data_IF_602416502059
#
_entry.id   IF_602416502059
#
_cell.length_a   1.000
_cell.length_b   1.000
_cell.length_c   1.000
_cell.angle_alpha   90.00
_cell.angle_beta   90.00
_cell.angle_gamma   90.00
#
_symmetry.space_group_name_H-M   'P 1'
#
loop_
_entity.id
_entity.type
_entity.pdbx_description
1 polymer ?
#
# COMPACT_ATOMS: atom_id res chain seq x y z
N UNK A 1 8.58 35.01 -11.62
CA UNK A 1 8.57 33.69 -10.95
C UNK A 1 7.55 33.25 -10.02
N UNK A 2 6.42 33.53 -10.10
CA UNK A 2 5.26 33.54 -9.25
C UNK A 2 4.35 32.62 -10.50
N UNK A 3 4.27 33.14 -11.25
CA UNK A 3 3.53 31.93 -12.72
C UNK A 3 4.15 30.61 -13.05
N UNK A 4 5.77 30.59 -12.36
CA UNK A 4 5.91 29.12 -12.77
C UNK A 4 5.88 28.47 -11.53
N UNK A 5 5.53 29.11 -10.15
CA UNK A 5 5.47 28.39 -9.22
C UNK A 5 3.42 27.96 -9.41
N UNK A 6 2.72 28.56 -9.83
CA UNK A 6 1.32 27.77 -9.90
C UNK A 6 1.50 26.84 -10.78
N UNK A 7 2.28 27.44 -11.80
CA UNK A 7 2.21 25.90 -12.53
C UNK A 7 2.84 24.69 -12.35
N UNK A 8 4.06 24.90 -11.72
CA UNK A 8 4.07 23.73 -10.81
C UNK A 8 3.20 23.00 -9.65
N UNK A 9 2.78 23.31 -8.89
CA UNK A 9 1.96 23.66 -8.25
C UNK A 9 0.51 22.62 -8.91
N UNK A 10 -0.08 23.38 -9.80
CA UNK A 10 -0.71 22.62 -10.78
C UNK A 10 -0.66 21.34 -11.19
N UNK A 11 0.30 21.43 -11.55
CA UNK A 11 0.94 19.90 -12.32
C UNK A 11 1.26 19.05 -11.12
N UNK A 12 1.37 19.42 -10.16
CA UNK A 12 1.52 18.04 -9.11
C UNK A 12 0.53 18.16 -8.89
N UNK A 13 -0.44 18.85 -8.11
CA UNK A 13 -1.92 18.32 -7.53
C UNK A 13 -2.57 17.69 -8.79
N UNK A 14 -2.66 17.97 -10.19
CA UNK A 14 -3.05 18.04 -10.98
C UNK A 14 -2.28 16.20 -11.21
N UNK A 15 -1.30 15.85 -10.94
CA UNK A 15 -0.53 14.31 -10.75
C UNK A 15 -1.01 13.50 -9.94
N UNK A 16 -1.09 13.96 -8.76
CA UNK A 16 -1.51 13.26 -7.14
C UNK A 16 -2.93 12.86 -7.66
N UNK A 17 -3.62 13.94 -8.13
CA UNK A 17 -5.43 13.60 -8.35
C UNK A 17 -5.60 12.06 -9.14
N UNK A 18 -4.90 12.66 -10.28
CA UNK A 18 -5.23 11.65 -11.42
C UNK A 18 -4.25 9.94 -10.80
N UNK A 19 -3.27 10.25 -10.28
CA UNK A 19 -3.01 8.90 -9.33
C UNK A 19 -3.89 8.36 -8.43
N UNK A 20 -4.49 9.05 -7.62
CA UNK A 20 -5.16 8.76 -6.90
C UNK A 20 -6.97 8.22 -7.13
N UNK A 21 -7.18 8.52 -8.47
CA UNK A 21 -8.47 8.60 -9.16
C UNK A 21 -8.40 7.12 -10.02
N UNK A 22 -6.89 6.70 -10.48
CA UNK A 22 -6.51 5.90 -11.35
C UNK A 22 -6.63 4.47 -10.16
N UNK A 23 -5.95 5.23 -9.23
CA UNK A 23 -5.53 3.74 -8.14
C UNK A 23 -6.73 3.16 -7.77
N UNK A 24 -7.90 4.08 -8.05
CA UNK A 24 -9.43 3.43 -7.59
C UNK A 24 -9.71 2.61 -8.81
N UNK A 25 -9.35 2.79 -9.63
CA UNK A 25 -10.22 1.60 -10.73
C UNK A 25 -9.83 0.33 -10.08
N UNK A 26 -10.03 -0.33 -9.16
CA UNK A 26 -10.15 -1.38 -8.57
C UNK A 26 -10.37 -2.53 -9.45
N UNK A 27 -9.05 -3.18 -9.93
CA UNK A 27 -8.50 -4.24 -9.96
C UNK A 27 -9.30 -5.38 -9.54
N UNK A 28 -10.07 -6.06 -10.32
CA UNK A 28 -10.97 -7.36 -10.53
C UNK A 28 -11.08 -8.01 -8.63
N UNK A 29 -12.35 -8.24 -8.24
CA UNK A 29 -12.28 -8.46 -6.85
C UNK A 29 -11.77 -10.46 -6.80
N UNK A 30 -10.43 -10.87 -7.07
CA UNK A 30 -9.78 -11.44 -6.89
C UNK A 30 -9.64 -11.46 -5.27
N UNK A 31 -10.21 -11.98 -4.52
CA UNK A 31 -10.24 -12.34 -3.02
C UNK A 31 -8.63 -12.74 -2.63
N UNK A 32 -7.85 -11.29 -2.82
CA UNK A 32 -6.52 -11.06 -2.56
C UNK A 32 -6.73 -11.79 -1.08
N UNK A 33 -5.13 -12.37 -0.33
CA UNK A 33 -5.24 -12.83 0.64
C UNK A 33 -5.08 -11.94 1.59
N UNK A 34 -6.00 -12.49 3.12
CA UNK A 34 -6.00 -11.78 3.93
C UNK A 34 -4.82 -10.56 4.40
N UNK A 35 -5.02 -9.39 4.92
CA UNK A 35 -4.07 -8.37 5.06
C UNK A 35 -4.00 -7.02 5.91
N UNK A 36 -3.16 -6.62 6.68
CA UNK A 36 -3.51 -5.93 6.94
C UNK A 36 -4.03 -4.16 6.05
N UNK A 37 -4.30 -3.58 6.89
CA UNK A 37 -5.10 -2.23 6.32
C UNK A 37 -4.11 -1.73 5.09
N UNK A 38 -4.45 -1.70 3.53
CA UNK A 38 -3.55 -0.68 3.06
C UNK A 38 -4.26 0.84 2.66
N UNK A 39 -3.16 1.64 2.90
CA UNK A 39 -3.56 2.79 2.79
C UNK A 39 -3.37 3.17 1.30
N UNK A 40 -4.23 4.60 1.05
CA UNK A 40 -3.91 5.04 -0.17
C UNK A 40 -3.05 5.72 -1.24
N UNK A 41 -1.86 5.08 -1.45
CA UNK A 41 -0.73 5.26 -2.14
C UNK A 41 0.66 4.49 -1.46
N UNK A 42 0.30 4.53 0.09
CA UNK A 42 1.35 3.62 0.68
C UNK A 42 1.22 2.35 0.84
N UNK A 43 0.25 1.77 0.17
CA UNK A 43 -0.29 0.65 0.89
C UNK A 43 -0.07 0.06 2.26
N UNK A 44 0.05 -1.55 2.66
CA UNK A 44 0.45 -1.90 4.21
C UNK A 44 1.84 -1.19 4.44
N UNK A 45 2.94 -0.40 4.23
CA UNK A 45 3.95 -0.27 4.16
C UNK A 45 3.93 0.23 5.41
N UNK A 46 3.07 1.16 6.06
CA UNK A 46 3.16 1.87 7.32
C UNK A 46 3.41 0.43 8.47
N UNK A 47 2.60 -0.94 8.00
CA UNK A 47 2.59 -1.59 9.02
C UNK A 47 3.66 -2.76 8.89
N UNK A 48 4.52 -2.33 8.06
CA UNK A 48 6.15 -3.12 8.01
C UNK A 48 6.66 -3.12 8.82
N UNK A 49 7.10 -4.22 9.76
CA UNK A 49 8.04 -4.19 10.55
C UNK A 49 9.49 -4.13 10.42
N UNK A 50 10.06 -2.74 11.11
CA UNK A 50 11.80 -2.19 11.27
C UNK A 50 12.76 -3.27 11.30
N UNK A 51 12.00 -3.99 12.77
CA UNK A 51 12.66 -4.99 13.78
C UNK A 51 12.21 -5.65 13.76
N UNK A 52 12.87 -7.26 13.95
CA UNK A 52 12.16 -8.38 14.71
C UNK A 52 10.74 -8.65 13.54
N UNK A 53 10.75 -8.31 12.27
CA UNK A 53 9.80 -8.84 11.37
C UNK A 53 9.42 -10.12 11.69
N UNK A 54 9.74 -11.17 12.10
CA UNK A 54 9.20 -12.43 12.05
C UNK A 54 8.43 -13.01 13.17
N UNK A 55 8.65 -12.06 14.44
CA UNK A 55 7.55 -11.81 15.72
C UNK A 55 6.34 -11.02 15.29
N UNK A 56 6.46 -9.84 14.43
CA UNK A 56 5.00 -9.44 13.63
C UNK A 56 4.23 -10.12 12.50
N UNK A 57 4.85 -11.00 11.88
CA UNK A 57 4.20 -12.10 10.99
C UNK A 57 3.76 -13.16 11.55
N UNK A 58 4.70 -13.48 12.71
CA UNK A 58 3.87 -14.63 13.72
C UNK A 58 2.79 -14.26 14.61
N UNK A 59 2.78 -12.88 14.88
CA UNK A 59 1.44 -12.49 15.64
C UNK A 59 0.79 -12.30 14.53
N UNK A 60 0.46 -11.78 12.87
CA UNK A 60 -0.46 -11.72 11.93
C UNK A 60 -0.92 -12.89 11.31
N UNK A 61 -0.67 -14.13 12.00
CA UNK A 61 -0.44 -15.24 11.47
C UNK A 61 -1.71 -15.93 12.13
N UNK A 62 -2.21 -15.30 13.37
CA UNK A 62 -2.90 -15.75 13.98
C UNK A 62 -3.94 -14.77 13.68
N UNK A 63 -3.96 -13.51 13.43
CA UNK A 63 -5.26 -12.67 12.65
C UNK A 63 -5.47 -12.97 11.91
N UNK A 64 -4.57 -13.33 10.67
CA UNK A 64 -5.29 -13.07 8.99
C UNK A 64 -5.07 -14.86 8.56
N UNK A 65 -3.96 -15.58 9.65
CA UNK A 65 -3.84 -17.20 9.32
C UNK A 65 -2.59 -17.20 8.09
N UNK A 66 -2.22 -18.66 7.30
CA UNK A 66 -0.98 -18.79 7.18
C UNK A 66 -0.35 -17.88 5.82
N UNK A 67 -1.21 -17.02 5.58
CA UNK A 67 -1.21 -16.34 3.87
C UNK A 67 -1.82 -15.58 4.27
N UNK A 68 -0.12 -14.34 4.13
CA UNK A 68 -0.88 -13.04 4.53
C UNK A 68 -0.23 -11.67 3.13
N UNK A 69 -1.08 -11.28 2.79
CA UNK A 69 -0.49 -10.03 1.57
C UNK A 69 -0.33 -8.80 2.15
N UNK A 70 0.54 -8.56 1.22
CA UNK A 70 0.98 -7.00 1.88
C UNK A 70 1.52 -6.32 0.40
N UNK A 71 0.71 -4.91 0.41
CA UNK A 71 1.30 -4.31 -0.63
C UNK A 71 2.51 -2.75 -0.07
N UNK A 72 3.36 -2.68 -0.51
CA UNK A 72 4.23 -1.83 -0.32
C UNK A 72 4.99 -1.07 -1.14
N UNK A 73 4.22 0.22 -0.97
CA UNK A 73 4.77 1.29 -2.60
C UNK A 73 4.55 0.78 -3.72
N UNK A 74 3.16 -0.08 -3.53
CA UNK A 74 3.03 -0.50 -5.42
C UNK A 74 3.61 -1.92 -5.43
N UNK A 75 4.55 -2.52 -4.44
CA UNK A 75 5.28 -3.70 -4.64
C UNK A 75 4.43 -5.05 -3.73
N UNK A 76 3.68 -5.68 -4.50
CA UNK A 76 3.13 -6.79 -3.54
C UNK A 76 3.75 -8.07 -3.33
N UNK A 77 3.61 -8.02 -2.17
CA UNK A 77 4.08 -9.01 -0.99
C UNK A 77 3.69 -10.06 -0.77
N UNK A 78 3.43 -11.15 -0.68
CA UNK A 78 3.04 -12.48 -0.19
C UNK A 78 4.28 -13.03 0.91
N UNK A 79 3.65 -12.65 2.25
CA UNK A 79 4.13 -13.63 3.62
C UNK A 79 3.29 -15.15 3.35
N UNK A 80 4.57 -16.42 3.70
CA UNK A 80 3.81 -17.80 3.82
C UNK A 80 4.53 -18.05 5.32
N UNK A 81 3.84 -18.11 6.41
CA UNK A 81 3.86 -18.59 7.42
C UNK A 81 3.58 -20.45 7.18
N UNK A 82 4.52 -21.01 7.83
CA UNK A 82 4.44 -22.50 8.00
C UNK A 82 4.46 -22.88 9.37
#
# INVERSE_FOLDING_TARGET
MEFAILLLCLFVIKAVLTRCGLQWKGGKMLCLPPGPKRWPFLGSALHMPKHYAWRTFSKWKEIYGNIIYLDVLGTPIVVINS
#
